data_IF_711159693533
#
_entry.id   IF_711159693533
#
_cell.length_a   1.000
_cell.length_b   1.000
_cell.length_c   1.000
_cell.angle_alpha   90.00
_cell.angle_beta   90.00
_cell.angle_gamma   90.00
#
_symmetry.space_group_name_H-M   'P 1'
#
loop_
_entity.id
_entity.type
_entity.pdbx_description
1 polymer ?
#
# COMPACT_ATOMS: atom_id res chain seq x y z
N UNK A 1 -7.47 -45.27 -7.60
CA UNK A 1 -6.92 -44.65 -6.22
C UNK A 1 -7.16 -43.27 -7.00
N UNK A 2 -7.63 -42.13 -6.24
CA UNK A 2 -7.51 -41.42 -6.13
C UNK A 2 -6.64 -40.32 -5.01
N UNK A 3 -5.95 -39.36 -5.04
CA UNK A 3 -5.57 -38.16 -4.55
C UNK A 3 -5.30 -37.23 -5.00
N UNK A 4 -5.97 -36.15 -5.58
CA UNK A 4 -6.01 -34.83 -5.14
C UNK A 4 -5.01 -34.03 -5.13
N UNK A 5 -5.00 -32.57 -6.27
CA UNK A 5 -4.80 -31.21 -6.31
C UNK A 5 -4.90 -30.45 -5.47
N UNK A 6 -4.14 -29.91 -4.66
CA UNK A 6 -4.43 -28.68 -3.61
C UNK A 6 -4.11 -27.74 -4.24
N UNK A 7 -5.52 -27.09 -4.24
CA UNK A 7 -6.00 -25.71 -4.68
C UNK A 7 -5.23 -24.65 -3.01
N UNK A 8 -4.37 -23.57 -3.54
CA UNK A 8 -3.94 -22.49 -2.93
C UNK A 8 -5.65 -21.85 -2.94
N UNK A 9 -6.59 -21.75 -1.59
CA UNK A 9 -7.36 -20.38 -1.56
C UNK A 9 -6.83 -19.29 -1.24
N UNK A 10 -7.04 -18.58 -2.63
CA UNK A 10 -6.66 -17.15 -2.48
C UNK A 10 -7.76 -16.48 -1.53
N UNK A 11 -6.88 -16.06 -0.42
CA UNK A 11 -8.66 -15.74 1.10
C UNK A 11 -8.57 -14.01 0.42
N UNK A 12 -10.05 -14.54 0.78
CA UNK A 12 -10.86 -12.80 0.27
C UNK A 12 -10.54 -11.77 0.42
N UNK A 13 -10.31 -10.56 -0.13
CA UNK A 13 -9.83 -9.30 0.08
C UNK A 13 -10.49 -8.70 1.74
N UNK A 14 -9.57 -8.20 2.81
CA UNK A 14 -10.19 -8.31 3.92
C UNK A 14 -11.00 -7.05 3.92
N UNK A 15 -12.30 -7.03 4.49
CA UNK A 15 -13.07 -5.89 4.73
C UNK A 15 -12.48 -5.30 5.57
N UNK A 16 -12.54 -4.01 6.06
CA UNK A 16 -12.57 -3.09 7.38
C UNK A 16 -13.78 -3.77 8.21
N UNK A 17 -13.60 -3.70 9.61
CA UNK A 17 -14.56 -3.84 10.53
C UNK A 17 -14.94 -3.00 11.22
N UNK A 18 -15.40 -2.02 10.97
CA UNK A 18 -15.91 -0.75 11.40
C UNK A 18 -16.66 -1.33 13.09
N UNK A 19 -16.49 -1.25 13.64
CA UNK A 19 -17.19 -1.64 14.94
C UNK A 19 -17.85 -0.14 14.94
N UNK A 20 -19.15 -0.44 14.91
CA UNK A 20 -20.25 0.30 15.38
C UNK A 20 -20.11 1.23 16.68
N UNK A 21 -19.56 2.43 16.69
CA UNK A 21 -19.48 3.05 17.81
C UNK A 21 -21.03 4.20 18.31
N UNK A 22 -21.76 3.42 18.94
CA UNK A 22 -23.05 3.97 19.66
C UNK A 22 -22.43 5.75 19.64
N UNK A 23 -23.76 6.56 18.79
CA UNK A 23 -23.40 7.98 19.23
C UNK A 23 -24.30 8.14 19.99
N UNK A 24 -23.91 8.39 21.16
CA UNK A 24 -24.72 8.85 22.12
C UNK A 24 -24.91 10.80 22.05
N UNK A 25 -25.70 10.90 21.79
CA UNK A 25 -26.45 12.51 22.16
C UNK A 25 -25.77 13.29 20.76
N UNK A 26 -26.57 14.55 20.11
CA UNK A 26 -26.35 15.44 19.14
C UNK A 26 -25.90 16.56 19.44
N UNK A 27 -24.12 16.60 18.92
CA UNK A 27 -23.27 17.65 19.39
C UNK A 27 -24.45 18.55 18.85
N UNK A 28 -24.33 19.87 20.04
CA UNK A 28 -24.89 21.21 19.54
C UNK A 28 -24.19 21.56 18.00
N UNK A 29 -24.90 22.08 16.94
CA UNK A 29 -24.49 22.98 15.62
C UNK A 29 -23.48 23.73 15.59
N UNK A 30 -22.33 23.44 15.54
CA UNK A 30 -20.88 24.11 15.79
C UNK A 30 -21.26 24.55 14.12
N UNK A 31 -21.37 25.44 14.26
CA UNK A 31 -21.41 26.10 12.41
C UNK A 31 -19.30 25.72 12.16
N UNK A 32 -19.07 24.66 12.06
CA UNK A 32 -17.75 23.82 11.23
C UNK A 32 -17.80 24.60 9.88
N UNK A 33 -16.93 25.46 9.74
CA UNK A 33 -16.96 25.87 7.89
C UNK A 33 -16.40 24.15 7.15
N UNK A 34 -17.03 24.24 6.30
CA UNK A 34 -16.93 22.44 5.46
C UNK A 34 -15.26 22.30 5.19
N UNK A 35 -14.67 23.71 4.72
CA UNK A 35 -12.76 23.45 4.71
C UNK A 35 -12.03 22.68 6.06
N UNK A 36 -12.72 22.98 7.18
CA UNK A 36 -12.29 22.66 8.13
C UNK A 36 -11.96 21.15 8.61
N UNK A 37 -13.87 20.92 8.06
CA UNK A 37 -14.19 19.46 8.53
C UNK A 37 -13.32 18.62 7.54
N UNK A 38 -13.06 18.81 6.21
CA UNK A 38 -12.42 18.00 4.86
C UNK A 38 -10.80 17.98 5.39
N UNK A 39 -10.14 19.05 5.87
CA UNK A 39 -8.97 18.81 6.34
C UNK A 39 -8.40 17.94 7.40
N UNK A 40 -9.56 18.24 8.78
CA UNK A 40 -9.82 17.07 9.81
C UNK A 40 -9.60 15.66 9.12
N UNK A 41 -11.23 15.52 8.55
CA UNK A 41 -11.00 14.26 7.83
C UNK A 41 -9.73 13.88 6.83
N UNK A 42 -9.67 14.41 6.35
CA UNK A 42 -8.06 14.28 5.48
C UNK A 42 -6.86 13.52 5.68
N UNK A 43 -6.51 14.63 7.40
CA UNK A 43 -5.34 14.24 8.26
C UNK A 43 -5.82 13.10 8.92
N UNK A 44 -7.02 12.77 9.35
CA UNK A 44 -7.67 11.14 9.76
C UNK A 44 -7.08 9.79 9.05
N UNK A 45 -7.50 10.70 7.54
CA UNK A 45 -7.22 9.52 6.86
C UNK A 45 -5.88 9.14 6.48
N UNK A 46 -4.89 10.21 6.57
CA UNK A 46 -3.74 9.93 6.41
C UNK A 46 -3.06 9.16 7.22
N UNK A 47 -3.08 9.25 8.23
CA UNK A 47 -3.15 9.14 9.76
C UNK A 47 -3.03 7.31 9.39
N UNK A 48 -4.42 7.13 9.47
CA UNK A 48 -5.02 5.54 9.26
C UNK A 48 -4.24 4.82 8.18
N UNK A 49 -3.85 5.65 7.16
CA UNK A 49 -3.13 4.86 5.59
C UNK A 49 -1.71 4.99 6.59
N UNK A 50 -1.28 5.67 6.97
CA UNK A 50 0.12 5.33 7.54
C UNK A 50 0.33 4.23 8.59
N UNK A 51 -0.62 4.13 9.19
CA UNK A 51 -0.56 2.89 10.24
C UNK A 51 -0.69 1.53 9.50
N UNK A 52 -1.70 1.26 9.06
CA UNK A 52 -1.78 0.53 7.85
C UNK A 52 -0.55 0.10 6.98
N UNK A 53 0.14 1.00 6.15
CA UNK A 53 0.77 1.25 5.32
C UNK A 53 2.34 0.12 6.35
N UNK A 54 2.44 0.95 7.25
CA UNK A 54 3.81 0.69 8.42
C UNK A 54 3.04 -0.52 8.56
N UNK A 55 2.32 -1.41 9.06
CA UNK A 55 2.05 -2.58 9.30
C UNK A 55 1.98 -3.67 8.42
N UNK A 56 2.10 -3.51 7.18
CA UNK A 56 2.11 -4.67 5.97
C UNK A 56 3.45 -4.77 5.99
N UNK A 57 3.83 -3.06 6.32
CA UNK A 57 6.06 -3.44 5.75
C UNK A 57 6.36 -4.27 7.34
N UNK A 58 6.04 -4.43 8.80
CA UNK A 58 6.41 -5.11 9.77
C UNK A 58 5.78 -6.34 9.34
N UNK A 59 4.99 -6.89 8.72
CA UNK A 59 4.61 -8.36 8.49
C UNK A 59 5.54 -8.87 8.00
N UNK A 60 5.94 -8.00 6.20
CA UNK A 60 6.35 -8.48 4.78
C UNK A 60 8.25 -8.40 5.86
N UNK A 61 8.47 -7.73 6.78
CA UNK A 61 10.08 -7.55 7.12
C UNK A 61 10.14 -9.19 7.90
N UNK A 62 9.31 -9.34 8.57
CA UNK A 62 9.25 -11.24 9.06
C UNK A 62 8.99 -11.89 8.40
N UNK A 63 8.14 -11.99 7.33
CA UNK A 63 7.82 -12.55 6.57
C UNK A 63 9.43 -13.05 5.90
N UNK A 64 10.64 -12.05 5.51
CA UNK A 64 11.68 -12.18 4.61
C UNK A 64 12.82 -12.26 5.93
N UNK A 65 12.57 -12.82 6.92
CA UNK A 65 13.31 -12.70 8.63
C UNK A 65 14.20 -11.73 8.38
N UNK A 66 13.75 -10.19 8.16
CA UNK A 66 14.16 -8.98 8.13
C UNK A 66 14.10 -8.23 9.39
N UNK A 67 14.84 -7.56 10.35
CA UNK A 67 14.38 -6.41 10.77
C UNK A 67 13.59 -5.50 10.65
N UNK A 68 12.48 -5.88 11.23
CA UNK A 68 11.04 -4.47 10.80
C UNK A 68 11.35 -2.91 10.76
N UNK A 69 12.42 -2.66 12.08
CA UNK A 69 12.96 -1.20 12.03
C UNK A 69 14.01 -0.80 11.21
N UNK A 70 14.07 -1.42 10.45
CA UNK A 70 15.33 -1.01 9.50
C UNK A 70 14.77 -1.52 7.73
N UNK A 71 13.59 -2.20 7.74
CA UNK A 71 13.17 -2.73 6.55
C UNK A 71 13.23 -2.22 4.93
N UNK A 72 12.68 -0.81 5.55
CA UNK A 72 12.22 0.33 4.93
C UNK A 72 12.98 1.76 5.37
N UNK A 73 14.17 1.59 6.04
CA UNK A 73 15.00 3.34 5.69
C UNK A 73 15.15 3.63 4.38
N UNK A 74 14.39 4.54 4.47
CA UNK A 74 14.98 5.47 3.46
C UNK A 74 15.93 6.09 3.38
N UNK A 75 16.89 5.76 2.70
CA UNK A 75 18.11 6.28 2.74
C UNK A 75 18.17 7.64 1.22
N UNK A 76 19.35 8.53 1.01
CA UNK A 76 19.62 9.34 0.09
C UNK A 76 19.84 8.61 -1.26
N UNK A 77 20.38 7.93 -1.20
CA UNK A 77 20.79 7.05 -2.14
C UNK A 77 19.46 6.22 -2.92
N UNK A 78 17.93 5.77 -2.00
CA UNK A 78 17.37 5.44 -2.39
C UNK A 78 16.42 6.06 -3.13
N UNK A 79 16.46 7.50 -2.97
CA UNK A 79 15.82 8.75 -3.36
C UNK A 79 16.17 9.40 -4.43
N UNK A 80 17.76 9.32 -4.39
CA UNK A 80 18.07 9.71 -5.87
C UNK A 80 18.08 8.18 -6.96
N UNK A 81 17.98 7.03 -6.40
CA UNK A 81 17.52 5.79 -7.27
C UNK A 81 16.35 5.84 -7.99
N UNK A 82 15.43 6.37 -7.13
CA UNK A 82 13.97 6.40 -7.19
C UNK A 82 13.37 6.68 -8.94
N UNK A 83 13.82 7.26 -9.56
CA UNK A 83 13.54 7.01 -11.26
C UNK A 83 13.90 5.47 -11.79
N UNK A 84 15.18 4.96 -11.17
CA UNK A 84 15.72 4.08 -11.92
C UNK A 84 14.69 3.04 -11.29
N UNK A 85 14.16 3.23 -10.04
CA UNK A 85 13.27 2.00 -9.53
C UNK A 85 12.06 2.21 -10.16
N UNK A 86 11.18 3.52 -10.42
CA UNK A 86 10.42 3.79 -11.10
C UNK A 86 10.19 2.56 -12.44
N UNK A 87 11.66 3.19 -13.36
CA UNK A 87 11.40 2.55 -14.64
C UNK A 87 11.55 0.87 -14.98
N UNK A 88 12.06 0.65 -13.26
CA UNK A 88 12.51 -0.94 -13.61
C UNK A 88 11.43 -1.38 -12.96
N UNK A 89 10.31 -1.17 -11.74
CA UNK A 89 8.85 -1.62 -11.79
C UNK A 89 7.94 -1.22 -12.37
N UNK A 90 7.90 -0.43 -13.76
CA UNK A 90 7.66 -0.58 -15.10
C UNK A 90 7.80 -1.72 -15.88
N UNK A 91 8.68 -1.94 -15.97
CA UNK A 91 9.22 -2.90 -16.45
C UNK A 91 8.44 -4.55 -16.43
N UNK A 92 8.57 -4.72 -14.28
CA UNK A 92 8.48 -5.62 -14.37
C UNK A 92 6.80 -5.77 -14.27
N UNK A 93 5.93 -4.78 -14.13
CA UNK A 93 4.67 -4.94 -14.71
C UNK A 93 4.44 -4.93 -16.00
N UNK A 94 5.28 -4.74 -16.98
CA UNK A 94 5.60 -5.17 -18.56
C UNK A 94 5.31 -6.68 -18.32
N UNK A 95 6.51 -7.04 -17.97
CA UNK A 95 6.49 -8.77 -17.38
C UNK A 95 5.74 -9.34 -17.14
N UNK A 96 4.73 -8.98 -15.67
CA UNK A 96 3.46 -9.42 -15.29
C UNK A 96 2.81 -9.52 -16.20
N UNK A 97 2.37 -8.38 -17.67
CA UNK A 97 1.23 -8.57 -18.02
C UNK A 97 1.75 -9.61 -19.00
N UNK A 98 3.28 -9.54 -19.34
CA UNK A 98 3.53 -10.74 -20.75
C UNK A 98 3.22 -12.22 -19.93
N UNK A 99 3.67 -12.22 -19.04
CA UNK A 99 3.95 -13.91 -18.40
C UNK A 99 2.29 -14.39 -18.16
N UNK A 100 1.17 -13.50 -17.25
CA UNK A 100 0.00 -13.46 -17.31
C UNK A 100 -0.63 -14.25 -18.87
N UNK A 101 -0.31 -13.61 -20.12
CA UNK A 101 -0.80 -13.91 -21.18
C UNK A 101 -0.57 -15.67 -21.46
N UNK A 102 0.68 -16.27 -21.47
CA UNK A 102 1.45 -16.89 -21.51
C UNK A 102 1.42 -17.99 -20.36
N UNK A 103 1.05 -17.71 -19.60
CA UNK A 103 0.69 -18.69 -17.60
C UNK A 103 1.82 -19.11 -17.71
N UNK A 104 2.72 -18.14 -17.57
CA UNK A 104 3.84 -18.18 -17.00
C UNK A 104 4.78 -17.55 -16.01
N UNK A 105 5.36 -18.16 -15.00
CA UNK A 105 5.62 -17.62 -13.94
C UNK A 105 6.26 -16.31 -13.76
N UNK A 106 6.09 -15.17 -13.83
CA UNK A 106 6.31 -13.94 -13.52
C UNK A 106 7.72 -13.38 -12.89
N UNK A 107 7.89 -14.38 -11.49
CA UNK A 107 8.46 -13.52 -10.61
C UNK A 107 9.97 -14.28 -10.62
N UNK A 108 10.66 -15.18 -11.97
CA UNK A 108 11.67 -15.93 -12.56
C UNK A 108 11.98 -14.61 -13.52
N UNK A 109 11.27 -13.52 -13.72
CA UNK A 109 11.85 -12.42 -14.86
C UNK A 109 11.66 -10.73 -14.22
N UNK A 110 11.74 -11.31 -12.58
CA UNK A 110 11.50 -9.51 -12.32
C UNK A 110 12.91 -9.14 -11.48
N UNK A 111 13.18 -7.82 -12.08
CA UNK A 111 14.29 -6.88 -12.27
C UNK A 111 14.39 -6.45 -10.58
N UNK A 112 12.93 -6.24 -9.50
CA UNK A 112 13.35 -5.75 -8.65
C UNK A 112 12.80 -6.81 -7.73
N UNK A 113 13.57 -6.77 -6.42
CA UNK A 113 13.32 -7.45 -5.51
C UNK A 113 12.21 -6.23 -4.44
N UNK A 114 11.27 -7.45 -3.70
CA UNK A 114 10.17 -6.61 -3.12
C UNK A 114 10.53 -5.45 -2.17
N UNK A 115 11.83 -5.86 -1.04
CA UNK A 115 12.06 -4.44 -0.48
C UNK A 115 12.17 -3.22 -1.10
N UNK A 116 12.84 -3.02 -2.49
CA UNK A 116 13.17 -2.31 -3.34
C UNK A 116 11.44 -1.23 -3.82
N UNK A 117 11.20 -2.24 -4.43
CA UNK A 117 9.26 -1.73 -4.33
C UNK A 117 9.00 -0.93 -3.20
N UNK A 118 8.83 -1.65 -2.37
CA UNK A 118 8.27 -0.94 -1.10
C UNK A 118 8.50 0.63 -0.89
N UNK A 119 10.18 0.12 -0.72
CA UNK A 119 11.00 1.36 -0.58
C UNK A 119 10.61 2.55 -1.32
N UNK A 120 10.53 2.19 -2.70
CA UNK A 120 9.81 3.49 -3.84
C UNK A 120 8.34 3.75 -3.05
N UNK A 121 7.31 2.94 -3.28
CA UNK A 121 6.11 2.98 -2.66
C UNK A 121 6.30 4.15 -1.32
N UNK A 122 7.04 3.96 -0.06
CA UNK A 122 7.33 4.95 0.78
C UNK A 122 7.94 6.10 0.28
N UNK A 123 8.90 6.10 -0.79
CA UNK A 123 9.14 7.51 -1.05
C UNK A 123 8.52 7.90 -2.01
N UNK A 124 7.47 7.74 -2.63
CA UNK A 124 6.47 8.27 -2.78
C UNK A 124 5.04 8.87 -2.18
N UNK A 125 4.71 8.39 -1.59
CA UNK A 125 3.98 8.54 -0.02
C UNK A 125 4.81 9.46 0.76
N UNK A 126 5.81 9.55 0.60
CA UNK A 126 6.24 10.97 1.75
C UNK A 126 6.41 12.01 0.53
N UNK A 127 6.82 12.13 -0.65
CA UNK A 127 6.99 12.93 -1.87
C UNK A 127 5.02 13.38 -2.03
N UNK A 128 3.76 12.92 -1.69
CA UNK A 128 2.60 13.32 -2.10
C UNK A 128 2.31 14.12 -0.30
N UNK A 129 2.71 13.62 0.61
CA UNK A 129 2.35 14.22 1.57
C UNK A 129 2.90 15.47 2.05
N UNK A 130 4.33 15.58 1.48
CA UNK A 130 5.15 17.04 1.74
C UNK A 130 4.58 17.94 0.82
N UNK A 131 3.96 17.57 -0.20
CA UNK A 131 3.12 18.75 -1.06
C UNK A 131 1.77 18.56 -0.76
N UNK A 132 1.56 18.16 0.44
CA UNK A 132 0.34 18.51 0.60
C UNK A 132 -0.96 17.96 -0.55
N UNK A 133 -0.45 16.81 -1.02
CA UNK A 133 -1.45 15.77 -1.75
C UNK A 133 -2.04 14.91 -1.09
N UNK A 134 -3.53 14.43 -1.00
CA UNK A 134 -3.89 13.44 -0.81
C UNK A 134 -3.46 12.29 -1.56
N UNK A 135 -2.94 11.25 -0.50
CA UNK A 135 -2.78 9.90 -1.30
C UNK A 135 -4.00 9.20 -1.65
N UNK A 136 -4.49 9.63 -2.58
CA UNK A 136 -5.77 8.55 -3.59
C UNK A 136 -5.25 7.60 -4.27
N UNK A 137 -4.57 6.96 -3.69
CA UNK A 137 -4.42 5.13 -4.31
C UNK A 137 -5.78 4.69 -4.92
N UNK A 138 -6.03 5.03 -6.20
CA UNK A 138 -7.26 4.39 -6.60
C UNK A 138 -8.36 3.25 -5.98
N UNK A 139 -9.46 3.65 -5.50
CA UNK A 139 -10.41 2.90 -5.45
C UNK A 139 -11.12 3.45 -6.73
N UNK A 140 -10.62 2.92 -7.23
CA UNK A 140 -11.03 1.94 -8.84
C UNK A 140 -11.52 0.92 -8.99
N UNK A 141 -12.35 0.09 -7.83
CA UNK A 141 -13.55 -0.78 -8.15
C UNK A 141 -14.34 0.01 -8.14
N UNK A 142 -14.33 0.52 -9.25
CA UNK A 142 -15.84 0.94 -10.18
C UNK A 142 -16.33 -0.39 -11.10
N UNK A 143 -17.24 -1.06 -10.60
CA UNK A 143 -17.93 -1.81 -11.30
C UNK A 143 -17.82 -1.70 -12.64
#
# INVERSE_FOLDING_TARGET
MFETSKTFKISKPFKPIIDKAEIKKPFKSIKFNNKILYKVSLSLFILLFRAQHKECFRKKAIELDKNPSIFITITEKDRLDSITFQNRIKTDSQICNYTKKVEENSNEYMDITVQKRLIEEEIICCRLEDNGMTISWLDTNKK
#
